data_IF_353728048351
#
_entry.id   IF_353728048351
#
_cell.length_a   1.000
_cell.length_b   1.000
_cell.length_c   1.000
_cell.angle_alpha   90.00
_cell.angle_beta   90.00
_cell.angle_gamma   90.00
#
_symmetry.space_group_name_H-M   'P 1'
#
loop_
_entity.id
_entity.type
_entity.pdbx_description
1 polymer ?
#
# COMPACT_ATOMS: atom_id res chain seq x y z
N UNK A 1 -50.42 -73.96 10.23
CA UNK A 1 -48.85 -73.82 9.70
C UNK A 1 -49.04 -73.01 8.18
N UNK A 2 -48.51 -71.60 8.42
CA UNK A 2 -48.33 -70.92 7.31
C UNK A 2 -47.03 -69.98 6.94
N UNK A 3 -46.02 -70.29 6.31
CA UNK A 3 -44.69 -69.98 6.31
C UNK A 3 -45.20 -68.29 5.64
N UNK A 4 -44.52 -67.41 5.83
CA UNK A 4 -44.05 -66.04 5.24
C UNK A 4 -43.00 -65.92 4.18
N UNK A 5 -42.72 -65.58 3.61
CA UNK A 5 -41.64 -65.18 2.50
C UNK A 5 -41.32 -64.35 3.08
N UNK A 6 -39.65 -64.49 3.16
CA UNK A 6 -38.63 -62.92 3.42
C UNK A 6 -38.29 -62.65 2.28
N UNK A 7 -38.58 -61.15 2.67
CA UNK A 7 -38.15 -60.01 1.84
C UNK A 7 -37.04 -59.53 1.63
N UNK A 8 -35.68 -59.96 0.51
CA UNK A 8 -34.62 -59.42 0.73
C UNK A 8 -34.44 -57.75 -0.06
N UNK A 9 -34.41 -57.02 1.17
CA UNK A 9 -33.78 -55.59 0.39
C UNK A 9 -32.59 -55.27 -0.28
N UNK A 10 -32.52 -55.35 -0.85
CA UNK A 10 -30.91 -54.74 -1.82
C UNK A 10 -31.18 -53.40 -1.75
N UNK A 11 -29.97 -52.85 -0.50
CA UNK A 11 -29.28 -51.59 -0.59
C UNK A 11 -28.68 -51.39 -1.63
N UNK A 12 -28.93 -50.25 -2.39
CA UNK A 12 -27.95 -49.47 -3.61
C UNK A 12 -27.17 -48.61 -3.06
N UNK A 13 -25.74 -49.07 -3.34
CA UNK A 13 -24.86 -48.02 -2.86
C UNK A 13 -24.73 -47.19 -3.55
N UNK A 14 -24.89 -45.75 -3.85
CA UNK A 14 -24.66 -44.51 -4.50
C UNK A 14 -23.19 -44.47 -4.26
N UNK A 15 -22.37 -44.77 -5.32
CA UNK A 15 -21.04 -44.40 -5.70
C UNK A 15 -21.12 -42.27 -5.59
N UNK A 16 -20.80 -41.59 -4.74
CA UNK A 16 -20.38 -40.13 -4.34
C UNK A 16 -19.12 -40.14 -5.48
N UNK A 17 -19.58 -39.58 -6.70
CA UNK A 17 -18.39 -39.46 -7.28
C UNK A 17 -17.70 -38.05 -6.92
N UNK A 18 -16.31 -38.07 -6.01
CA UNK A 18 -15.82 -36.83 -5.52
C UNK A 18 -15.00 -36.28 -6.85
N UNK A 19 -15.19 -35.12 -6.96
CA UNK A 19 -15.29 -34.41 -8.19
C UNK A 19 -13.47 -33.56 -7.29
N UNK A 20 -12.61 -33.77 -7.72
CA UNK A 20 -11.53 -32.91 -7.17
C UNK A 20 -11.64 -31.72 -7.78
N UNK A 21 -12.26 -31.08 -7.23
CA UNK A 21 -11.45 -29.28 -7.11
C UNK A 21 -9.80 -29.38 -7.71
N UNK A 22 -9.63 -28.73 -8.68
CA UNK A 22 -8.64 -28.05 -8.91
C UNK A 22 -8.04 -27.29 -7.51
N UNK A 23 -7.32 -27.92 -7.26
CA UNK A 23 -6.18 -27.17 -6.00
C UNK A 23 -5.97 -25.72 -6.67
N UNK A 24 -6.25 -24.57 -6.29
CA UNK A 24 -6.10 -23.46 -6.79
C UNK A 24 -4.56 -22.65 -5.98
N UNK A 25 -3.87 -23.24 -6.65
CA UNK A 25 -2.08 -23.00 -6.38
C UNK A 25 -2.49 -21.80 -5.64
N UNK A 26 -1.50 -21.82 -4.17
CA UNK A 26 -1.30 -20.01 -3.39
C UNK A 26 -0.82 -19.25 -4.37
N UNK A 27 -1.54 -18.10 -4.67
CA UNK A 27 -0.51 -16.61 -5.31
C UNK A 27 0.34 -16.66 -5.21
N UNK A 28 1.81 -16.77 -6.08
CA UNK A 28 3.50 -16.56 -5.51
C UNK A 28 3.32 -15.07 -4.79
N UNK A 29 4.71 -15.66 -3.45
CA UNK A 29 4.64 -14.33 -2.56
C UNK A 29 5.11 -13.02 -3.14
N UNK A 30 4.45 -11.73 -3.20
CA UNK A 30 5.71 -10.73 -3.75
C UNK A 30 6.66 -10.51 -2.69
N UNK A 31 7.77 -10.63 -3.10
CA UNK A 31 8.73 -10.40 -2.41
C UNK A 31 9.93 -9.57 -3.20
N UNK A 32 10.81 -9.09 -2.47
CA UNK A 32 12.02 -8.55 -3.22
C UNK A 32 12.66 -9.50 -4.16
N UNK A 33 13.01 -11.11 -3.39
CA UNK A 33 13.52 -12.42 -4.60
C UNK A 33 12.71 -12.55 -5.08
N UNK A 34 11.56 -12.80 -4.72
CA UNK A 34 10.52 -13.23 -6.06
C UNK A 34 10.89 -12.49 -7.45
N UNK A 35 10.60 -11.18 -7.23
CA UNK A 35 10.60 -9.84 -7.66
C UNK A 35 11.85 -9.74 -8.96
N UNK A 36 12.91 -9.98 -8.02
CA UNK A 36 14.38 -9.90 -8.67
C UNK A 36 14.39 -11.50 -9.29
N UNK A 37 14.09 -12.27 -9.65
CA UNK A 37 14.00 -13.61 -10.09
C UNK A 37 13.46 -12.95 -11.58
N UNK A 38 12.42 -12.50 -11.50
CA UNK A 38 11.43 -12.25 -12.63
C UNK A 38 12.38 -11.00 -13.31
N UNK A 39 12.82 -10.14 -12.56
CA UNK A 39 13.57 -8.71 -12.91
C UNK A 39 14.85 -8.88 -13.67
N UNK A 40 15.54 -9.45 -12.96
CA UNK A 40 17.33 -9.64 -13.25
C UNK A 40 17.65 -10.16 -14.49
N UNK A 41 17.03 -11.02 -15.33
CA UNK A 41 17.21 -11.38 -16.96
C UNK A 41 17.26 -10.27 -17.86
N UNK A 42 16.33 -9.36 -17.41
CA UNK A 42 16.42 -7.61 -18.40
C UNK A 42 16.91 -6.69 -18.09
N UNK A 43 16.71 -6.67 -16.65
CA UNK A 43 17.80 -5.59 -15.71
C UNK A 43 19.33 -6.44 -15.03
N UNK A 44 19.82 -6.68 -15.68
CA UNK A 44 21.31 -7.10 -14.90
C UNK A 44 21.96 -6.75 -14.14
N UNK A 45 21.81 -5.58 -14.09
CA UNK A 45 22.76 -4.53 -13.19
C UNK A 45 21.89 -4.11 -11.92
N UNK A 46 20.67 -4.80 -11.87
CA UNK A 46 19.69 -4.44 -10.61
C UNK A 46 20.14 -5.33 -8.96
N UNK A 47 19.91 -4.33 -7.90
CA UNK A 47 20.49 -5.28 -6.82
C UNK A 47 19.00 -5.03 -5.83
N UNK A 48 18.97 -5.97 -5.27
CA UNK A 48 18.12 -6.43 -4.45
C UNK A 48 18.60 -5.26 -3.08
N UNK A 49 17.55 -3.64 -2.69
CA UNK A 49 18.31 -3.06 -2.05
C UNK A 49 18.40 -3.57 -0.41
N UNK A 50 19.59 -2.93 0.24
CA UNK A 50 19.74 -3.56 1.68
C UNK A 50 18.87 -3.38 2.62
N UNK A 51 18.40 -4.42 3.51
CA UNK A 51 17.77 -3.90 4.53
C UNK A 51 18.36 -4.19 5.94
N UNK A 52 19.75 -4.02 5.71
CA UNK A 52 20.62 -4.30 6.87
C UNK A 52 19.92 -3.03 7.62
N UNK A 53 19.94 -3.16 9.04
CA UNK A 53 20.01 -1.99 9.88
C UNK A 53 21.31 -1.49 10.17
N UNK A 54 21.42 -0.11 9.97
CA UNK A 54 22.59 0.46 10.09
C UNK A 54 23.01 1.07 12.01
N UNK A 55 23.64 1.15 12.36
CA UNK A 55 24.42 1.34 13.87
C UNK A 55 23.45 2.67 14.08
N UNK A 56 23.49 3.38 13.38
CA UNK A 56 22.44 5.31 13.60
C UNK A 56 21.19 4.65 13.62
N UNK A 57 20.31 3.45 13.05
CA UNK A 57 18.94 3.03 12.95
C UNK A 57 18.40 2.02 14.60
N UNK A 58 17.12 2.56 14.88
CA UNK A 58 17.21 1.37 15.64
C UNK A 58 15.59 0.68 15.11
N UNK A 59 15.90 -0.78 15.35
CA UNK A 59 14.49 -1.35 14.37
C UNK A 59 13.93 -2.12 15.57
N UNK A 60 12.53 -1.56 15.92
CA UNK A 60 11.79 -2.56 16.76
C UNK A 60 10.52 -2.98 15.50
N UNK A 61 10.66 -4.97 15.84
CA UNK A 61 9.75 -5.47 14.77
C UNK A 61 8.93 -6.43 15.37
N UNK A 62 7.66 -6.21 14.71
CA UNK A 62 6.49 -7.20 15.13
C UNK A 62 5.79 -6.88 16.23
N UNK A 63 5.42 -5.16 15.96
CA UNK A 63 4.92 -4.69 16.86
C UNK A 63 2.84 -5.14 16.80
N UNK A 64 2.38 -5.66 17.75
CA UNK A 64 1.01 -5.66 16.83
C UNK A 64 0.60 -4.03 17.21
N UNK A 65 -0.38 -3.63 16.44
CA UNK A 65 -0.70 -2.37 16.30
C UNK A 65 -2.68 -2.67 15.70
N UNK A 66 -3.22 -3.86 15.57
CA UNK A 66 -4.17 -3.93 15.98
C UNK A 66 -4.94 -5.26 15.67
N UNK A 67 -5.65 -5.88 16.62
CA UNK A 67 -6.51 -7.31 16.30
C UNK A 67 -7.27 -7.20 16.01
N UNK A 68 -7.94 -8.32 14.84
CA UNK A 68 -8.94 -8.70 14.48
C UNK A 68 -9.21 -9.97 14.98
N UNK A 69 -9.84 -10.50 16.18
CA UNK A 69 -10.14 -11.78 16.91
C UNK A 69 -8.70 -12.35 17.01
N UNK A 70 -8.32 -13.65 16.63
CA UNK A 70 -7.01 -14.41 16.87
C UNK A 70 -5.95 -14.13 15.85
N UNK A 71 -6.39 -13.19 15.03
CA UNK A 71 -5.51 -12.64 13.81
C UNK A 71 -4.62 -10.58 14.29
N UNK A 72 -3.32 -11.12 14.57
CA UNK A 72 -2.67 -9.87 14.70
C UNK A 72 -2.08 -9.45 13.70
N UNK A 73 -1.94 -7.81 13.23
CA UNK A 73 -1.67 -7.43 12.11
C UNK A 73 -0.38 -6.26 12.90
N UNK A 74 1.02 -6.36 12.28
CA UNK A 74 2.09 -6.02 12.74
C UNK A 74 2.56 -4.82 11.82
N UNK A 75 3.62 -4.33 12.40
CA UNK A 75 4.34 -3.37 12.24
C UNK A 75 5.71 -3.49 12.61
N UNK A 76 6.48 -3.22 11.85
CA UNK A 76 8.30 -2.82 11.79
C UNK A 76 8.07 -1.29 11.71
N UNK A 77 8.93 -0.71 12.77
CA UNK A 77 9.12 0.62 13.34
C UNK A 77 11.12 1.09 13.04
N UNK A 78 11.24 1.61 12.41
CA UNK A 78 12.49 2.07 12.29
C UNK A 78 12.69 3.57 12.76
N UNK A 79 13.89 3.53 13.89
CA UNK A 79 13.58 5.16 14.04
C UNK A 79 15.58 5.25 14.37
N UNK A 80 15.47 6.96 14.06
CA UNK A 80 17.11 7.41 14.13
C UNK A 80 17.72 7.38 15.32
N UNK A 81 18.24 7.15 16.01
CA UNK A 81 19.28 7.18 16.83
C UNK A 81 19.68 7.87 17.11
N UNK A 82 19.84 8.30 18.38
CA UNK A 82 19.99 10.09 18.96
C UNK A 82 19.30 11.10 18.86
N UNK A 83 18.14 10.76 18.69
CA UNK A 83 16.94 11.66 18.57
C UNK A 83 16.47 12.76 19.46
N UNK A 84 17.58 12.46 20.74
CA UNK A 84 17.03 12.85 22.46
C UNK A 84 16.17 14.38 21.88
N UNK A 85 15.02 14.91 22.55
CA UNK A 85 14.30 16.18 22.91
C UNK A 85 13.68 16.59 21.34
N UNK A 86 14.39 15.80 19.98
CA UNK A 86 13.34 16.35 18.67
C UNK A 86 12.29 15.39 18.33
N UNK A 87 10.97 15.81 18.41
CA UNK A 87 10.06 15.02 17.90
C UNK A 87 9.82 15.01 16.45
N UNK A 88 9.85 13.75 15.57
CA UNK A 88 9.60 13.05 14.47
C UNK A 88 9.08 13.07 13.72
N UNK A 89 8.75 13.88 12.73
CA UNK A 89 7.78 13.01 11.75
C UNK A 89 7.46 12.13 11.38
N UNK A 90 5.94 11.24 11.00
CA UNK A 90 6.25 9.83 11.12
C UNK A 90 6.15 9.48 9.68
N UNK A 91 6.32 8.17 9.00
CA UNK A 91 5.52 7.96 7.70
C UNK A 91 5.38 6.67 7.89
N UNK A 92 3.83 5.73 7.50
CA UNK A 92 3.85 4.50 7.26
C UNK A 92 4.06 4.03 5.77
N UNK A 93 4.07 3.05 5.66
CA UNK A 93 4.87 2.31 4.32
C UNK A 93 4.11 0.96 4.70
N UNK A 94 3.00 1.14 3.15
CA UNK A 94 1.87 0.02 2.70
C UNK A 94 2.38 -0.75 1.87
N UNK A 95 2.72 -1.96 1.98
CA UNK A 95 3.22 -2.52 0.34
C UNK A 95 2.20 -3.04 -0.48
N UNK A 96 2.88 -3.15 -1.80
CA UNK A 96 2.18 -3.78 -2.96
C UNK A 96 2.05 -5.12 -2.70
N UNK A 97 1.20 -5.97 -4.12
CA UNK A 97 0.70 -6.98 -4.20
C UNK A 97 0.03 -7.80 -4.61
N UNK A 98 -0.71 -6.38 -5.31
CA UNK A 98 -2.34 -6.76 -5.42
C UNK A 98 -3.33 -6.93 -4.85
N UNK A 99 -3.54 -6.12 -3.70
CA UNK A 99 -4.33 -6.42 -2.68
C UNK A 99 -4.59 -7.95 -1.92
N UNK A 100 -3.77 -8.98 -2.47
CA UNK A 100 -3.87 -10.32 -2.66
C UNK A 100 -2.49 -10.75 -1.66
N UNK A 101 -1.16 -10.05 -2.07
CA UNK A 101 -0.36 -11.19 -1.59
C UNK A 101 0.61 -9.75 -1.15
N UNK A 102 2.09 -10.08 -0.49
CA UNK A 102 2.90 -9.42 -0.34
C UNK A 102 3.11 -9.12 1.92
N UNK A 103 4.37 -8.74 1.76
CA UNK A 103 5.08 -8.48 3.69
C UNK A 103 5.49 -7.37 3.59
N UNK A 104 5.19 -6.88 4.99
CA UNK A 104 5.60 -5.38 5.08
C UNK A 104 7.18 -5.05 4.87
N UNK A 105 8.21 -6.27 4.97
CA UNK A 105 9.60 -5.99 4.78
C UNK A 105 9.84 -5.59 3.34
N UNK A 106 9.09 -5.81 2.32
CA UNK A 106 8.99 -4.99 1.01
C UNK A 106 9.58 -3.56 1.17
N UNK A 107 9.00 -3.05 2.17
CA UNK A 107 9.64 -1.54 2.35
C UNK A 107 10.52 -1.18 3.35
N UNK A 108 11.21 -2.57 4.01
CA UNK A 108 12.31 -2.34 5.12
C UNK A 108 13.79 -1.29 4.83
N UNK A 109 13.98 -1.82 3.32
CA UNK A 109 15.03 -0.78 2.95
C UNK A 109 14.67 0.45 2.66
N UNK A 110 13.35 1.37 2.18
CA UNK A 110 13.30 2.83 1.98
C UNK A 110 12.96 3.07 3.66
N UNK A 111 12.11 2.07 4.38
CA UNK A 111 11.87 2.81 5.76
C UNK A 111 13.35 3.13 7.06
N UNK A 112 14.18 2.28 6.72
CA UNK A 112 15.51 2.32 7.02
C UNK A 112 16.34 3.76 6.79
N UNK A 113 16.61 4.03 5.21
CA UNK A 113 16.84 5.18 4.69
C UNK A 113 15.86 6.46 5.16
N UNK A 114 14.65 6.10 5.57
CA UNK A 114 13.95 7.44 6.09
C UNK A 114 14.16 7.51 7.21
N UNK A 115 14.21 6.54 7.98
CA UNK A 115 15.37 6.69 9.51
C UNK A 115 16.20 7.36 9.78
N UNK A 116 17.56 7.26 8.80
CA UNK A 116 18.81 7.75 8.77
C UNK A 116 17.88 9.23 8.27
N UNK A 117 17.27 9.77 7.69
CA UNK A 117 16.98 11.04 7.01
C UNK A 117 16.25 11.94 8.14
N UNK A 118 16.13 11.12 9.76
CA UNK A 118 15.42 11.59 10.73
C UNK A 118 13.68 11.52 10.77
N UNK A 119 13.17 10.47 9.72
CA UNK A 119 11.65 10.14 9.80
C UNK A 119 11.53 8.76 11.41
N UNK A 120 10.44 8.77 11.59
CA UNK A 120 9.68 7.49 12.32
C UNK A 120 9.03 6.93 11.22
N UNK A 121 9.95 5.49 10.81
CA UNK A 121 9.61 5.02 9.45
C UNK A 121 8.66 3.55 10.24
N UNK A 122 7.41 3.31 9.72
CA UNK A 122 6.63 2.15 9.62
C UNK A 122 6.05 1.32 8.70
N UNK A 123 6.69 0.23 8.61
CA UNK A 123 6.13 -1.18 7.44
C UNK A 123 5.10 -1.27 8.02
N UNK A 124 3.44 -2.00 7.17
CA UNK A 124 2.66 -2.44 8.09
C UNK A 124 2.28 -3.41 7.25
N UNK A 125 2.16 -4.38 8.09
CA UNK A 125 1.07 -5.60 7.68
C UNK A 125 -0.65 -5.26 7.03
N UNK A 126 -1.24 -5.66 6.34
CA UNK A 126 -2.61 -5.14 6.49
C UNK A 126 -3.68 -6.73 5.75
N UNK A 127 -4.66 -7.00 6.38
CA UNK A 127 -5.67 -7.82 6.00
C UNK A 127 -5.45 -7.93 4.43
N UNK A 128 -4.73 -9.02 3.59
CA UNK A 128 -5.16 -9.24 2.08
C UNK A 128 -6.83 -9.86 1.87
N UNK A 129 -6.60 -9.41 0.39
CA UNK A 129 -7.86 -10.11 0.01
C UNK A 129 -8.94 -11.44 0.47
N UNK A 130 -8.08 -12.18 0.26
CA UNK A 130 -8.15 -13.96 0.27
C UNK A 130 -8.60 -13.67 1.90
N UNK A 131 -8.10 -13.02 2.93
CA UNK A 131 -8.18 -12.83 4.44
C UNK A 131 -9.66 -11.94 4.56
N UNK A 132 -9.33 -10.85 3.86
CA UNK A 132 -10.69 -10.04 4.19
C UNK A 132 -11.03 -8.97 2.84
N UNK A 133 -12.02 -8.95 2.09
CA UNK A 133 -12.44 -8.26 0.82
C UNK A 133 -12.40 -6.81 1.34
N UNK A 134 -12.26 -5.75 0.57
CA UNK A 134 -12.08 -4.08 0.41
C UNK A 134 -13.62 -3.61 1.43
N UNK A 135 -13.22 -2.86 2.18
CA UNK A 135 -12.40 -2.01 2.70
C UNK A 135 -11.60 -2.22 3.91
N UNK A 136 -11.50 -3.47 4.22
CA UNK A 136 -10.61 -3.83 5.27
C UNK A 136 -8.94 -3.40 5.33
N UNK A 137 -8.26 -3.39 4.23
CA UNK A 137 -7.31 -3.02 3.92
C UNK A 137 -6.88 -1.50 4.63
N UNK A 138 -8.37 -0.52 4.12
CA UNK A 138 -8.09 0.76 4.42
C UNK A 138 -7.87 1.04 5.69
N UNK A 139 -8.74 0.30 6.36
CA UNK A 139 -9.60 0.23 7.96
C UNK A 139 -7.97 -0.07 8.68
N UNK A 140 -6.98 -1.38 8.47
CA UNK A 140 -6.02 -1.62 8.75
C UNK A 140 -5.41 -0.50 8.69
N UNK A 141 -4.88 0.42 7.75
CA UNK A 141 -3.95 1.19 7.33
C UNK A 141 -4.07 2.31 8.86
N UNK A 142 -5.19 2.88 8.62
CA UNK A 142 -5.79 3.62 9.37
C UNK A 142 -5.66 3.55 10.66
N UNK A 143 -5.79 2.10 11.04
CA UNK A 143 -5.52 1.88 12.42
C UNK A 143 -3.84 1.77 12.72
N UNK A 144 -3.21 1.50 11.67
CA UNK A 144 -1.76 1.92 12.08
C UNK A 144 -1.25 3.40 12.19
N UNK A 145 -2.21 4.18 11.65
CA UNK A 145 -2.05 5.81 11.52
C UNK A 145 -2.15 5.98 13.02
N UNK A 146 -3.52 5.45 13.67
CA UNK A 146 -4.05 6.12 14.78
C UNK A 146 -2.87 5.34 15.94
N UNK A 147 -2.14 4.13 15.71
CA UNK A 147 -1.28 3.54 16.68
C UNK A 147 0.00 4.69 16.64
N UNK A 148 0.43 5.09 15.64
CA UNK A 148 1.95 5.73 15.81
C UNK A 148 1.34 7.08 16.17
N UNK A 149 0.13 7.72 16.13
CA UNK A 149 -0.66 8.84 17.06
C UNK A 149 -0.47 8.37 18.27
N UNK A 150 -0.83 7.40 19.08
CA UNK A 150 -1.48 7.19 19.72
C UNK A 150 0.12 6.70 21.25
N UNK A 151 1.12 6.06 20.48
CA UNK A 151 2.44 5.92 20.96
C UNK A 151 3.32 7.27 20.54
N UNK A 152 2.83 8.21 19.87
CA UNK A 152 3.91 9.35 19.44
C UNK A 152 4.70 9.50 21.06
N UNK A 153 4.78 9.82 21.91
CA UNK A 153 5.30 10.31 23.47
C UNK A 153 6.15 9.03 23.35
N UNK A 154 5.86 7.98 23.06
CA UNK A 154 6.84 6.90 23.42
C UNK A 154 7.83 6.99 22.50
N UNK A 155 7.51 6.96 21.25
CA UNK A 155 8.53 6.82 20.43
C UNK A 155 9.56 8.28 19.84
N UNK A 156 9.18 9.08 20.53
CA UNK A 156 9.30 10.91 20.12
C UNK A 156 8.62 10.97 18.64
N UNK A 157 7.77 10.57 18.39
CA UNK A 157 6.98 10.84 17.14
C UNK A 157 6.36 12.43 17.41
N UNK A 158 6.02 13.01 16.38
CA UNK A 158 5.38 14.10 16.21
C UNK A 158 3.83 14.35 15.58
N UNK A 159 2.97 14.06 16.53
CA UNK A 159 1.11 13.54 16.09
C UNK A 159 0.73 14.29 15.03
N UNK A 160 1.37 15.52 15.08
CA UNK A 160 0.47 16.51 14.21
C UNK A 160 1.72 16.27 12.52
N UNK A 161 2.70 15.43 12.50
CA UNK A 161 3.56 15.21 11.38
C UNK A 161 3.67 13.63 10.90
N UNK A 162 2.48 13.70 10.35
CA UNK A 162 2.15 11.92 10.16
C UNK A 162 2.33 11.47 8.46
N UNK A 163 2.67 10.95 7.60
CA UNK A 163 2.72 10.50 6.24
C UNK A 163 2.00 9.09 5.95
N UNK A 164 1.63 8.91 4.68
CA UNK A 164 1.46 7.49 4.40
C UNK A 164 1.86 7.27 3.04
N UNK A 165 2.73 6.35 3.12
CA UNK A 165 2.59 6.27 1.74
C UNK A 165 2.69 4.60 1.60
N UNK A 166 2.83 4.38 -0.02
CA UNK A 166 2.97 2.76 -0.88
C UNK A 166 3.36 2.66 -2.01
N UNK A 167 3.28 1.42 -2.50
CA UNK A 167 4.13 1.22 -4.03
C UNK A 167 2.78 0.22 -4.47
N UNK A 168 2.52 0.20 -5.44
CA UNK A 168 1.45 -0.14 -6.59
C UNK A 168 0.02 -0.31 -5.42
N UNK A 169 -0.54 -1.72 -5.35
CA UNK A 169 -1.88 -1.97 -4.60
C UNK A 169 -1.38 -0.64 -3.25
N UNK A 170 -0.66 -0.84 -2.57
CA UNK A 170 -0.30 -0.14 -1.40
C UNK A 170 -0.01 1.43 -1.52
N UNK A 171 0.39 2.14 -2.66
CA UNK A 171 -0.04 3.64 -3.41
C UNK A 171 -1.17 3.80 -3.62
N UNK A 172 -2.44 2.69 -4.19
CA UNK A 172 -3.79 3.33 -4.49
C UNK A 172 -4.43 3.18 -2.62
N UNK A 173 -3.81 2.19 -1.76
CA UNK A 173 -4.18 2.07 -0.55
C UNK A 173 -3.72 3.64 0.29
N UNK A 174 -2.65 4.23 0.16
CA UNK A 174 -1.94 5.04 0.50
C UNK A 174 -2.56 6.63 0.43
N UNK A 175 -3.25 6.48 -0.62
CA UNK A 175 -3.73 7.50 -1.83
C UNK A 175 -5.21 7.71 -0.90
N UNK A 176 -5.95 6.82 -0.95
CA UNK A 176 -7.32 6.34 -0.45
C UNK A 176 -7.32 7.22 0.86
N UNK A 177 -6.61 6.03 1.83
CA UNK A 177 -6.58 6.27 3.11
C UNK A 177 -5.87 7.84 3.22
N UNK A 178 -5.08 8.37 2.50
CA UNK A 178 -5.11 10.20 3.06
C UNK A 178 -5.74 10.97 2.52
N UNK A 179 -6.94 10.69 1.06
CA UNK A 179 -8.10 11.88 0.82
C UNK A 179 -9.26 11.39 1.68
N UNK A 180 -9.23 10.41 2.49
CA UNK A 180 -10.39 10.10 3.19
C UNK A 180 -9.97 10.30 4.64
N UNK A 181 -9.66 11.26 4.64
CA UNK A 181 -9.27 11.84 6.54
C UNK A 181 -10.40 12.39 6.67
N UNK A 182 -11.13 11.76 7.81
CA UNK A 182 -11.99 12.52 8.38
C UNK A 182 -13.81 11.74 7.93
N UNK A 183 -13.29 10.43 7.17
CA UNK A 183 -14.39 9.83 6.03
C UNK A 183 -14.95 9.02 7.11
N UNK A 184 -16.20 8.85 7.82
CA UNK A 184 -16.30 7.68 8.86
C UNK A 184 -16.25 6.39 8.44
N UNK A 185 -17.06 6.33 7.07
CA UNK A 185 -17.07 4.97 6.96
C UNK A 185 -15.58 4.16 6.04
N UNK A 186 -14.46 5.18 5.93
CA UNK A 186 -13.24 4.77 5.96
C UNK A 186 -12.44 3.96 7.06
N UNK A 187 -13.60 4.77 8.16
CA UNK A 187 -12.65 4.93 9.72
C UNK A 187 -13.53 4.83 10.65
N UNK A 188 -14.05 3.34 10.86
CA UNK A 188 -15.16 3.29 11.86
C UNK A 188 -15.07 2.64 13.14
N UNK A 189 -13.43 2.60 13.48
CA UNK A 189 -13.07 2.45 14.58
C UNK A 189 -12.03 3.58 15.08
N UNK A 190 -12.67 4.67 14.66
CA UNK A 190 -12.45 6.07 15.01
C UNK A 190 -13.00 6.27 16.87
N UNK A 191 -11.81 6.53 17.75
CA UNK A 191 -11.70 6.88 18.82
C UNK A 191 -11.85 8.54 19.18
N UNK A 192 -11.11 8.73 20.13
CA UNK A 192 -10.56 10.31 20.30
C UNK A 192 -9.10 10.51 19.66
N UNK A 193 -8.86 9.03 19.00
CA UNK A 193 -7.05 9.25 18.53
C UNK A 193 -6.99 9.25 16.76
N UNK A 194 -6.87 10.35 16.00
CA UNK A 194 -7.28 10.57 14.13
C UNK A 194 -6.69 9.71 13.71
N UNK A 195 -6.74 9.11 13.00
CA UNK A 195 -5.81 8.44 11.71
C UNK A 195 -5.34 9.47 10.45
N UNK A 196 -6.16 10.89 10.77
CA UNK A 196 -5.40 11.72 9.55
C UNK A 196 -4.00 11.33 9.27
N UNK A 197 -3.73 11.37 8.17
CA UNK A 197 -2.56 11.37 7.17
C UNK A 197 -1.97 13.19 6.64
N UNK A 198 -0.89 13.68 6.79
CA UNK A 198 -0.65 15.16 6.49
C UNK A 198 -0.29 15.36 5.19
N UNK A 199 0.40 14.07 4.58
CA UNK A 199 0.70 14.24 3.22
C UNK A 199 0.60 12.54 3.28
N UNK A 200 0.76 12.07 1.50
CA UNK A 200 0.75 11.69 0.41
C UNK A 200 2.14 11.04 -0.16
N UNK A 201 2.72 9.63 0.00
CA UNK A 201 3.22 9.34 -1.09
C UNK A 201 3.29 7.69 -1.88
N UNK A 202 2.42 8.22 -3.54
CA UNK A 202 2.21 6.98 -4.06
C UNK A 202 3.32 6.93 -5.11
N UNK A 203 3.88 5.75 -4.65
CA UNK A 203 4.74 5.11 -5.97
C UNK A 203 3.89 3.91 -6.58
N UNK A 204 3.63 4.26 -8.01
CA UNK A 204 2.84 3.52 -9.30
C UNK A 204 1.66 2.90 -8.40
N UNK A 205 0.79 3.37 -7.86
CA UNK A 205 -0.46 3.03 -7.57
C UNK A 205 -1.41 4.12 -8.00
N UNK A 206 -2.35 3.36 -8.72
CA UNK A 206 -3.47 3.38 -9.93
C UNK A 206 -4.55 4.67 -8.90
N UNK A 207 -4.86 5.83 -9.26
CA UNK A 207 -6.06 6.52 -8.53
C UNK A 207 -7.52 6.38 -9.48
N UNK A 208 -7.75 6.08 -10.01
CA UNK A 208 -8.84 5.55 -10.04
C UNK A 208 -8.99 4.14 -11.13
N UNK A 209 -10.36 3.32 -10.42
CA UNK A 209 -10.34 1.78 -10.80
C UNK A 209 -12.06 2.08 -12.38
N UNK A 210 -12.28 2.93 -12.20
CA UNK A 210 -13.45 3.63 -12.93
C UNK A 210 -13.27 3.51 -14.41
N UNK A 211 -12.09 3.94 -15.19
CA UNK A 211 -12.29 4.64 -16.33
C UNK A 211 -11.72 3.24 -17.17
N UNK A 212 -12.05 3.37 -18.41
CA UNK A 212 -11.74 2.50 -19.41
C UNK A 212 -10.48 1.85 -19.45
N UNK A 213 -9.57 3.12 -19.08
CA UNK A 213 -8.04 2.32 -18.65
C UNK A 213 -7.81 1.89 -17.66
N UNK A 214 -8.37 1.77 -16.72
CA UNK A 214 -8.24 1.41 -15.59
C UNK A 214 -9.07 -0.18 -15.72
N UNK A 215 -10.00 -0.15 -16.19
CA UNK A 215 -11.09 -1.64 -16.74
C UNK A 215 -10.33 -2.50 -17.60
N UNK A 216 -9.56 -2.32 -18.34
CA UNK A 216 -8.87 -2.81 -19.11
C UNK A 216 -7.59 -3.56 -18.56
N UNK A 217 -7.21 -3.37 -17.53
CA UNK A 217 -5.95 -3.92 -16.88
C UNK A 217 -6.46 -5.12 -15.39
N UNK A 218 -7.30 -4.12 -14.74
CA UNK A 218 -8.08 -4.63 -13.40
C UNK A 218 -9.43 -5.50 -13.51
N UNK A 219 -9.92 -5.23 -14.45
CA UNK A 219 -11.24 -5.99 -14.71
C UNK A 219 -11.06 -6.90 -15.88
N UNK A 220 -10.12 -7.22 -16.36
CA UNK A 220 -9.41 -8.31 -17.88
C UNK A 220 -10.06 -9.62 -17.33
N UNK A 221 -10.71 -10.01 -18.16
CA UNK A 221 -11.71 -11.26 -18.48
C UNK A 221 -11.01 -12.32 -18.48
N UNK A 222 -9.83 -12.64 -18.60
CA UNK A 222 -8.88 -13.48 -19.13
C UNK A 222 -8.49 -13.67 -17.34
N UNK A 223 -8.52 -12.94 -16.86
CA UNK A 223 -8.21 -13.02 -15.51
C UNK A 223 -9.20 -12.83 -14.34
N UNK A 224 -9.59 -14.51 -13.84
CA UNK A 224 -10.91 -15.05 -13.50
C UNK A 224 -10.20 -15.58 -11.95
N UNK A 225 -10.76 -14.77 -10.43
CA UNK A 225 -10.75 -13.34 -10.71
C UNK A 225 -9.54 -12.24 -10.63
N UNK A 226 -9.51 -11.35 -11.65
CA UNK A 226 -8.58 -10.22 -11.52
C UNK A 226 -8.14 -10.23 -10.13
N UNK A 227 -7.04 -9.40 -9.90
CA UNK A 227 -6.26 -8.66 -8.55
C UNK A 227 -7.28 -8.05 -7.41
N UNK A 228 -7.83 -7.18 -8.56
CA UNK A 228 -9.15 -6.01 -8.58
C UNK A 228 -10.72 -7.04 -7.95
N UNK A 229 -11.01 -7.53 -9.09
CA UNK A 229 -11.77 -8.39 -8.91
C UNK A 229 -12.21 -9.33 -7.67
N UNK A 230 -11.25 -9.96 -7.15
CA UNK A 230 -10.66 -10.34 -6.10
C UNK A 230 -11.26 -9.80 -4.97
N UNK A 231 -10.43 -8.46 -4.51
CA UNK A 231 -10.57 -7.66 -4.11
C UNK A 231 -11.85 -6.65 -3.60
N UNK A 232 -12.60 -7.16 -4.80
CA UNK A 232 -13.90 -6.11 -4.49
C UNK A 232 -14.96 -7.24 -4.50
N UNK A 233 -14.75 -8.22 -4.27
CA UNK A 233 -15.52 -9.85 -4.11
C UNK A 233 -16.80 -9.56 -5.72
N UNK A 234 -16.01 -9.54 -6.69
CA UNK A 234 -16.77 -8.88 -8.60
C UNK A 234 -16.25 -8.16 -9.59
N UNK A 235 -17.07 -8.14 -10.25
CA UNK A 235 -16.17 -7.89 -11.43
C UNK A 235 -16.36 -6.29 -11.40
N UNK A 236 -16.23 -4.96 -12.37
CA UNK A 236 -16.56 -4.01 -12.09
C UNK A 236 -18.19 -3.77 -12.35
N UNK A 237 -18.94 -4.44 -13.39
CA UNK A 237 -20.32 -4.40 -13.76
C UNK A 237 -21.53 -4.82 -12.33
N UNK A 238 -20.42 -6.05 -11.62
CA UNK A 238 -21.53 -6.20 -10.59
C UNK A 238 -20.94 -5.39 -9.28
N UNK A 239 -20.10 -4.43 -9.26
CA UNK A 239 -19.14 -3.98 -8.00
C UNK A 239 -19.19 -2.43 -8.29
N UNK A 240 -19.71 -2.34 -9.36
CA UNK A 240 -19.21 -0.93 -10.04
C UNK A 240 -19.11 -0.05 -8.71
N UNK A 241 -20.04 0.02 -7.71
CA UNK A 241 -20.27 0.85 -6.26
C UNK A 241 -18.89 0.82 -5.94
N UNK A 242 -19.01 -0.07 -5.30
CA UNK A 242 -17.05 -0.47 -4.60
C UNK A 242 -15.99 0.04 -5.38
N UNK A 243 -15.64 -0.45 -6.62
CA UNK A 243 -14.41 0.05 -7.47
C UNK A 243 -14.69 1.62 -7.53
N UNK A 244 -15.69 2.35 -7.90
CA UNK A 244 -16.09 3.87 -7.98
C UNK A 244 -15.52 4.69 -5.97
N UNK A 245 -15.66 3.66 -5.05
CA UNK A 245 -15.68 3.81 -3.79
C UNK A 245 -14.17 4.17 -3.07
N UNK A 246 -13.41 2.81 -4.19
CA UNK A 246 -11.81 2.71 -3.92
C UNK A 246 -10.96 3.35 -5.02
N UNK A 247 -11.84 4.57 -5.40
CA UNK A 247 -10.83 5.40 -6.39
C UNK A 247 -10.69 6.72 -5.82
N UNK A 248 -9.37 6.89 -5.19
CA UNK A 248 -8.65 8.55 -4.46
C UNK A 248 -9.63 9.72 -5.33
N UNK A 249 -9.14 9.68 -6.91
CA UNK A 249 -9.70 10.80 -7.63
C UNK A 249 -10.93 11.19 -7.20
N UNK A 250 -12.42 10.68 -6.41
CA UNK A 250 -13.25 10.90 -6.05
C UNK A 250 -13.64 11.51 -4.89
N UNK A 251 -12.51 11.43 -4.17
CA UNK A 251 -12.18 12.34 -2.59
C UNK A 251 -11.54 13.79 -2.68
N UNK A 252 -11.15 13.61 -3.61
CA UNK A 252 -10.07 14.87 -3.54
C UNK A 252 -11.07 16.31 -3.34
N UNK A 253 -10.69 17.07 -2.24
CA UNK A 253 -11.01 18.46 -2.01
C UNK A 253 -10.18 19.24 -1.20
N UNK A 254 -10.64 20.56 -1.35
CA UNK A 254 -9.84 21.37 -0.09
C UNK A 254 -8.98 21.12 1.00
N UNK A 255 -9.74 20.21 1.53
CA UNK A 255 -9.00 19.21 2.75
C UNK A 255 -7.83 18.29 2.67
N UNK A 256 -7.98 17.61 1.29
CA UNK A 256 -6.89 16.49 0.86
C UNK A 256 -5.53 16.76 0.95
N UNK A 257 -4.92 16.18 1.62
CA UNK A 257 -3.41 16.33 2.11
C UNK A 257 -2.47 16.02 0.82
N UNK A 258 -1.22 17.32 0.79
CA UNK A 258 -0.61 17.18 -0.62
C UNK A 258 -0.05 15.72 -0.74
N UNK A 259 0.18 15.64 -1.80
CA UNK A 259 0.50 14.02 -2.31
C UNK A 259 1.72 14.36 -3.41
N UNK A 260 2.70 13.29 -3.51
CA UNK A 260 4.02 13.33 -4.40
C UNK A 260 3.42 11.74 -4.95
N UNK A 261 3.71 11.78 -6.22
CA UNK A 261 3.71 10.82 -7.20
C UNK A 261 4.93 10.09 -7.64
N UNK A 262 5.58 8.80 -7.23
CA UNK A 262 6.51 8.41 -7.94
C UNK A 262 6.17 7.36 -8.68
N UNK A 263 6.31 7.64 -10.32
CA UNK A 263 6.28 6.51 -11.68
C UNK A 263 7.22 5.85 -12.62
N UNK A 264 6.90 5.17 -12.50
CA UNK A 264 7.84 4.16 -13.31
C UNK A 264 7.87 4.44 -14.90
N UNK A 265 6.63 5.56 -15.31
CA UNK A 265 6.17 5.71 -16.86
C UNK A 265 5.42 4.46 -17.60
N UNK A 266 5.40 3.74 -16.71
CA UNK A 266 4.53 2.55 -17.56
C UNK A 266 3.08 2.67 -16.97
N UNK A 267 1.95 3.41 -18.40
CA UNK A 267 0.66 4.09 -18.27
C UNK A 267 -0.77 3.15 -16.98
N UNK A 268 -0.20 1.74 -17.31
CA UNK A 268 -0.72 0.82 -16.24
C UNK A 268 -1.24 1.69 -15.10
N UNK A 269 -0.14 2.13 -14.14
CA UNK A 269 -0.16 2.35 -13.09
C UNK A 269 0.08 3.85 -12.95
N UNK A 270 -0.44 4.29 -13.97
CA UNK A 270 -0.41 5.81 -13.78
C UNK A 270 -2.13 6.23 -14.04
N UNK A 271 -2.89 5.40 -13.95
CA UNK A 271 -4.09 5.84 -14.69
C UNK A 271 -5.11 6.26 -13.41
N UNK A 272 -5.45 7.15 -13.20
CA UNK A 272 -6.50 8.34 -13.02
C UNK A 272 -5.29 9.10 -12.22
N UNK A 273 -3.92 9.32 -12.33
CA UNK A 273 -3.11 9.92 -11.35
C UNK A 273 -3.52 11.88 -12.10
N UNK A 274 -3.76 12.10 -14.03
CA UNK A 274 -3.47 13.16 -14.60
C UNK A 274 -4.63 13.87 -13.72
N UNK A 275 -6.32 13.08 -13.97
CA UNK A 275 -7.06 13.45 -13.37
C UNK A 275 -6.91 14.19 -11.96
N UNK A 276 -6.88 13.15 -11.16
CA UNK A 276 -6.67 13.69 -9.75
C UNK A 276 -5.92 15.29 -9.46
N UNK A 277 -4.57 14.97 -10.25
CA UNK A 277 -3.39 16.43 -10.38
C UNK A 277 -4.72 17.31 -9.97
N UNK A 278 -5.63 17.35 -11.68
CA UNK A 278 -6.64 18.57 -12.46
C UNK A 278 -7.61 18.58 -10.86
N UNK A 279 -7.93 17.75 -10.48
CA UNK A 279 -8.69 18.30 -8.90
C UNK A 279 -8.09 18.96 -7.80
N UNK A 280 -6.85 18.30 -7.98
CA UNK A 280 -6.20 18.82 -6.46
C UNK A 280 -5.96 20.46 -6.24
N UNK A 281 -5.28 21.05 -8.03
CA UNK A 281 -5.12 22.05 -8.37
C UNK A 281 -6.24 22.72 -8.50
N UNK A 282 -7.30 22.71 -9.18
CA UNK A 282 -8.67 23.25 -8.77
C UNK A 282 -9.08 23.12 -7.55
N UNK A 283 -8.68 22.38 -6.32
CA UNK A 283 -8.88 22.63 -4.89
C UNK A 283 -7.60 23.55 -3.96
N UNK A 284 -6.81 23.95 -4.67
CA UNK A 284 -5.60 24.77 -4.31
C UNK A 284 -4.40 23.60 -3.43
N UNK A 285 -4.87 22.42 -4.01
CA UNK A 285 -3.63 21.47 -3.45
C UNK A 285 -2.68 20.64 -4.27
N UNK A 286 -1.23 21.22 -3.12
CA UNK A 286 -0.20 20.69 -3.89
C UNK A 286 -0.16 19.42 -4.44
N UNK A 287 0.16 18.97 -5.53
CA UNK A 287 0.87 17.63 -5.78
C UNK A 287 2.20 18.00 -6.72
N UNK A 288 2.93 16.72 -6.95
CA UNK A 288 4.30 16.91 -7.36
C UNK A 288 4.37 15.55 -8.02
N UNK A 289 5.02 15.24 -8.99
CA UNK A 289 5.33 14.19 -9.59
C UNK A 289 6.73 14.12 -10.24
N UNK A 290 7.02 12.22 -9.94
CA UNK A 290 8.27 12.13 -10.64
C UNK A 290 8.39 10.92 -11.34
N UNK A 291 8.94 11.10 -12.66
CA UNK A 291 8.96 9.85 -13.02
C UNK A 291 10.37 9.47 -13.51
N UNK A 292 10.36 7.63 -12.97
CA UNK A 292 11.72 7.12 -13.39
C UNK A 292 11.51 6.57 -14.59
N UNK A 293 11.62 6.87 -15.67
CA UNK A 293 11.84 6.33 -16.91
C UNK A 293 12.39 4.87 -17.11
N UNK A 294 11.57 3.81 -18.17
CA UNK A 294 12.24 2.82 -18.23
C UNK A 294 12.73 1.69 -17.08
N UNK A 295 11.59 2.28 -15.89
CA UNK A 295 12.14 1.21 -15.14
C UNK A 295 11.63 0.01 -14.87
N UNK A 296 11.11 -1.12 -14.11
CA UNK A 296 10.19 -2.03 -14.03
C UNK A 296 8.79 -1.60 -13.10
N UNK A 297 8.07 -2.25 -13.31
CA UNK A 297 6.86 -1.52 -12.13
C UNK A 297 7.27 -1.45 -10.65
N UNK A 298 8.24 -2.71 -10.06
CA UNK A 298 8.50 -2.31 -8.42
C UNK A 298 10.31 -1.90 -8.09
N UNK A 299 10.16 -0.60 -8.94
CA UNK A 299 11.57 -0.28 -8.65
C UNK A 299 12.10 0.36 -7.91
N UNK A 300 10.99 0.10 -6.38
CA UNK A 300 11.72 0.49 -5.39
C UNK A 300 12.32 -0.20 -4.52
N UNK A 301 11.93 -1.96 -4.39
CA UNK A 301 13.00 -2.69 -4.64
C UNK A 301 14.28 -2.59 -4.75
N UNK A 302 14.59 -2.14 -5.30
CA UNK A 302 15.96 -2.06 -6.24
C UNK A 302 17.29 -0.98 -6.22
N UNK A 303 18.24 -0.89 -6.18
CA UNK A 303 19.10 -0.30 -6.20
C UNK A 303 19.09 -0.24 -8.28
N UNK A 304 19.86 0.57 -8.53
CA UNK A 304 20.22 2.47 -8.29
C UNK A 304 18.73 2.94 -8.03
N UNK A 305 17.35 2.06 -8.34
CA UNK A 305 16.37 3.19 -8.28
C UNK A 305 15.91 3.70 -6.91
N UNK A 306 16.13 2.77 -6.23
CA UNK A 306 15.64 2.97 -4.27
C UNK A 306 16.25 4.49 -3.91
N UNK A 307 17.19 4.78 -4.29
CA UNK A 307 18.21 6.47 -4.23
C UNK A 307 17.48 7.40 -4.30
N UNK A 308 17.00 7.69 -5.30
CA UNK A 308 16.48 8.44 -5.80
C UNK A 308 14.81 9.01 -5.81
N UNK A 309 14.35 7.54 -5.31
CA UNK A 309 12.79 7.42 -4.88
C UNK A 309 12.93 8.35 -3.12
N UNK A 310 13.79 7.27 -2.49
CA UNK A 310 13.83 8.54 -1.04
C UNK A 310 14.28 9.91 -1.29
N UNK A 311 15.22 10.19 -1.85
CA UNK A 311 16.00 11.67 -2.05
C UNK A 311 14.32 12.57 -2.45
N UNK A 312 13.41 12.24 -3.26
CA UNK A 312 12.12 12.66 -3.47
C UNK A 312 11.45 12.68 -2.82
N UNK A 313 11.27 11.61 -1.91
CA UNK A 313 10.21 11.50 -0.90
C UNK A 313 10.82 12.36 0.41
N UNK A 314 12.10 12.25 0.82
CA UNK A 314 12.34 13.33 1.77
C UNK A 314 12.21 14.93 1.75
N UNK A 315 12.38 14.95 0.55
CA UNK A 315 12.46 16.38 0.20
C UNK A 315 11.06 16.90 0.19
N UNK A 316 10.01 15.92 -0.52
CA UNK A 316 8.60 16.54 -0.90
C UNK A 316 8.41 16.29 0.40
N UNK A 317 8.29 15.85 1.91
CA UNK A 317 7.72 15.51 2.90
C UNK A 317 8.54 16.57 3.55
N UNK A 318 9.28 17.06 3.62
CA UNK A 318 10.37 18.28 4.37
C UNK A 318 9.53 19.37 4.24
N UNK A 319 9.38 19.59 2.64
CA UNK A 319 8.60 20.53 2.27
C UNK A 319 7.06 21.05 2.63
N UNK A 320 6.96 20.23 2.69
CA UNK A 320 4.92 19.87 3.55
C UNK A 320 4.93 19.49 5.02
N UNK A 321 5.91 19.22 5.79
CA UNK A 321 5.50 18.94 6.70
C UNK A 321 6.43 19.63 8.21
N UNK A 322 7.83 19.90 7.57
CA UNK A 322 8.65 20.47 8.17
C UNK A 322 8.83 22.21 8.29
N UNK A 323 8.35 22.58 6.99
CA UNK A 323 8.00 24.45 6.80
C UNK A 323 9.39 24.47 6.38
N UNK A 324 9.94 23.25 5.24
CA UNK A 324 11.41 23.79 5.10
C UNK A 324 11.13 24.84 3.65
N UNK A 325 11.80 26.17 4.16
CA UNK A 325 11.75 27.46 2.72
C UNK A 325 12.23 26.33 0.99
N UNK A 326 11.92 25.73 0.38
CA UNK A 326 12.37 25.70 -0.89
C UNK A 326 13.50 26.76 -1.49
N UNK A 327 14.56 26.73 -1.24
CA UNK A 327 15.64 27.28 -2.12
C UNK A 327 15.36 26.65 -3.62
N UNK A 328 14.67 27.61 -4.55
CA UNK A 328 14.37 27.74 -5.19
C UNK A 328 15.83 26.77 -6.58
N UNK A 329 16.10 25.89 -7.43
CA UNK A 329 17.00 25.57 -8.00
C UNK A 329 17.43 26.83 -8.47
N UNK A 330 18.72 26.90 -8.35
CA UNK A 330 19.43 27.59 -8.99
C UNK A 330 19.62 27.67 -10.43
N UNK A 331 19.12 28.15 -11.19
CA UNK A 331 19.11 28.53 -12.41
C UNK A 331 20.31 28.50 -13.40
N UNK A 332 21.50 28.52 -12.59
CA UNK A 332 22.97 28.12 -13.03
C UNK A 332 23.48 27.10 -13.32
N UNK A 333 22.90 26.33 -12.21
CA UNK A 333 23.35 24.83 -12.73
C UNK A 333 22.84 23.87 -13.73
N UNK A 334 23.95 23.55 -14.81
CA UNK A 334 23.75 22.57 -15.88
C UNK A 334 22.84 21.30 -15.71
N UNK A 335 21.81 21.27 -16.65
CA UNK A 335 21.34 19.94 -16.37
C UNK A 335 21.76 19.05 -17.30
N UNK A 336 22.22 17.93 -16.31
CA UNK A 336 23.08 16.74 -16.98
C UNK A 336 22.31 15.40 -17.02
#
# INVERSE_FOLDING_TARGET
MTSLPLKLVVAALGAVSYVAGSAQTAPESYTAETTYAKLAPKYPFIKIASSAVPVSVEALRGITYVRHGGRELQLDLYLPKGRAGKALPGIVFVHGGGWRTGVRANFASMAIRMAERGYAAATVSYRLSPEAPYPAAIHDVKAALRWMRAHAGEFGIDPARLAVAGGSAGGQIASLVGVTNGVGRFDPDAGTVSSAAQAIVNIDGLSDFTSEAARRYEDDPDKQPSSAGAWFGGRYAEKEALWREASPTYYVNAATPPILFIGSGQARFSVGREEMIAKMAAAGVVSRVLVLPETPHSFWLFDPWLGPTVEATVRFLDEQMRGGTVTAPDPTQPRH
#
